data_IF_542403469819
#
_entry.id   IF_542403469819
#
_cell.length_a   1.000
_cell.length_b   1.000
_cell.length_c   1.000
_cell.angle_alpha   90.00
_cell.angle_beta   90.00
_cell.angle_gamma   90.00
#
_symmetry.space_group_name_H-M   'P 1'
#
loop_
_entity.id
_entity.type
_entity.pdbx_description
1 polymer ?
#
# COMPACT_ATOMS: atom_id res chain seq x y z
N UNK A 1 23.46 29.60 -6.10
CA UNK A 1 22.04 29.68 -6.06
C UNK A 1 21.16 28.37 -5.69
N UNK A 2 20.42 28.37 -5.01
CA UNK A 2 19.65 26.85 -4.27
C UNK A 2 18.89 26.78 -5.72
N UNK A 3 18.60 25.29 -5.74
CA UNK A 3 17.21 24.88 -7.15
C UNK A 3 16.05 25.05 -6.28
N UNK A 4 15.65 25.57 -7.36
CA UNK A 4 13.97 25.15 -6.76
C UNK A 4 12.99 24.21 -6.91
N UNK A 5 12.59 23.55 -5.90
CA UNK A 5 12.31 22.20 -5.88
C UNK A 5 11.00 21.84 -6.37
N UNK A 6 11.31 21.07 -7.30
CA UNK A 6 10.28 20.16 -8.45
C UNK A 6 9.85 18.84 -7.96
N UNK A 7 9.16 18.23 -7.74
CA UNK A 7 8.65 17.02 -7.14
C UNK A 7 8.30 16.44 -8.40
N UNK A 8 8.59 15.64 -9.22
CA UNK A 8 8.03 13.75 -9.42
C UNK A 8 7.97 12.79 -9.24
N UNK A 9 6.44 12.64 -9.12
CA UNK A 9 6.03 11.09 -8.65
C UNK A 9 6.22 10.36 -10.45
N UNK A 10 6.91 9.50 -9.58
CA UNK A 10 7.59 7.91 -10.56
C UNK A 10 6.34 7.16 -10.93
N UNK A 11 6.76 6.66 -11.60
CA UNK A 11 5.46 5.23 -12.34
C UNK A 11 6.05 4.57 -11.80
N UNK A 12 5.38 3.26 -10.94
CA UNK A 12 5.74 2.21 -10.30
C UNK A 12 5.70 1.33 -11.68
N UNK A 13 6.94 0.65 -10.92
CA UNK A 13 6.83 -0.35 -12.52
C UNK A 13 7.38 -1.82 -11.42
N UNK A 14 7.63 -2.10 -10.03
CA UNK A 14 8.13 -3.13 -9.86
C UNK A 14 7.10 -4.58 -9.91
N UNK A 15 6.13 -4.30 -10.64
CA UNK A 15 5.20 -5.59 -10.67
C UNK A 15 3.92 -4.62 -11.00
N UNK A 16 2.93 -5.62 -11.54
CA UNK A 16 1.68 -5.27 -12.15
C UNK A 16 0.56 -5.22 -11.20
N UNK A 17 0.79 -5.00 -9.43
CA UNK A 17 0.41 -4.97 -8.88
C UNK A 17 0.28 -3.75 -8.22
N UNK A 18 1.83 -3.47 -7.95
CA UNK A 18 2.09 -1.89 -7.41
C UNK A 18 0.89 -0.87 -8.20
N UNK A 19 -0.14 -0.72 -7.38
CA UNK A 19 -1.15 0.52 -8.07
C UNK A 19 -1.27 1.41 -7.02
N UNK A 20 -0.56 1.75 -6.25
CA UNK A 20 -0.01 2.84 -5.09
C UNK A 20 0.23 4.41 -5.61
N UNK A 21 0.31 4.79 -4.96
CA UNK A 21 0.89 5.98 -5.68
C UNK A 21 1.29 6.65 -4.21
N UNK A 22 2.62 7.22 -3.84
CA UNK A 22 2.98 7.88 -2.81
C UNK A 22 2.86 9.61 -2.76
N UNK A 23 1.78 9.88 -3.91
CA UNK A 23 1.20 10.98 -2.86
C UNK A 23 -0.19 11.24 -3.84
N UNK A 24 -1.12 11.48 -3.04
CA UNK A 24 -2.96 11.42 -4.01
C UNK A 24 -3.15 12.23 -4.49
N UNK A 25 -3.69 12.96 -5.38
CA UNK A 25 -4.52 13.75 -6.01
C UNK A 25 -3.99 15.34 -5.05
N UNK A 26 -5.12 15.17 -4.08
CA UNK A 26 -5.06 16.28 -3.07
C UNK A 26 -4.13 16.68 -2.64
N UNK A 27 -2.68 15.54 -2.57
CA UNK A 27 -1.82 16.13 -1.35
C UNK A 27 -0.76 16.78 -2.43
N UNK A 28 -1.10 16.65 -4.03
CA UNK A 28 -0.46 17.37 -5.09
C UNK A 28 -1.08 18.85 -5.09
N UNK A 29 -2.14 19.06 -5.42
CA UNK A 29 -3.22 20.07 -4.86
C UNK A 29 -2.33 21.21 -3.88
N UNK A 30 -2.65 20.66 -3.00
CA UNK A 30 -1.86 21.15 -2.05
C UNK A 30 -0.55 21.73 -2.09
N UNK A 31 0.52 20.83 -2.62
CA UNK A 31 2.10 20.90 -3.47
C UNK A 31 2.01 22.31 -4.00
N UNK A 32 0.98 22.20 -4.91
CA UNK A 32 1.02 23.00 -5.91
C UNK A 32 0.06 24.64 -5.38
N UNK A 33 -0.65 24.65 -4.20
CA UNK A 33 -1.09 25.83 -3.75
C UNK A 33 -0.14 26.54 -2.81
N UNK A 34 1.13 25.59 -2.59
CA UNK A 34 2.69 26.02 -1.94
C UNK A 34 3.25 26.49 -3.10
N UNK A 35 3.44 26.27 -3.98
CA UNK A 35 3.64 27.11 -5.61
C UNK A 35 4.79 26.42 -5.41
N UNK A 36 4.91 24.58 -4.81
CA UNK A 36 5.77 23.76 -5.09
C UNK A 36 5.51 23.12 -6.62
N UNK A 37 6.13 23.28 -7.83
CA UNK A 37 6.06 22.53 -8.83
C UNK A 37 5.73 21.16 -8.54
N UNK A 38 4.69 20.75 -9.36
CA UNK A 38 4.77 18.51 -9.46
C UNK A 38 4.80 18.10 -11.02
N UNK A 39 6.06 17.66 -10.91
CA UNK A 39 5.90 16.45 -12.29
C UNK A 39 5.39 15.16 -12.40
N UNK A 40 4.18 14.48 -12.96
CA UNK A 40 3.81 13.31 -12.53
C UNK A 40 3.94 12.51 -14.13
N UNK A 41 4.92 11.06 -13.70
CA UNK A 41 4.64 10.33 -14.96
C UNK A 41 3.86 9.70 -14.95
N UNK A 42 3.30 10.01 -16.89
CA UNK A 42 2.02 8.60 -17.10
C UNK A 42 2.39 7.57 -16.35
N UNK A 43 1.43 6.87 -16.22
CA UNK A 43 1.64 5.27 -15.73
C UNK A 43 -0.37 5.01 -16.03
N UNK A 44 -0.78 3.67 -16.77
CA UNK A 44 -1.81 2.64 -16.83
C UNK A 44 -1.94 2.00 -15.70
N UNK A 45 -0.88 1.51 -14.84
CA UNK A 45 -1.14 0.80 -13.33
C UNK A 45 -2.01 1.46 -12.35
N UNK A 46 -1.24 2.84 -12.36
CA UNK A 46 -1.16 3.96 -10.85
C UNK A 46 -2.95 3.76 -10.42
N UNK A 47 -3.37 3.90 -9.35
CA UNK A 47 -5.07 3.66 -8.88
C UNK A 47 -5.42 5.05 -9.51
N UNK A 48 -4.63 6.36 -9.44
CA UNK A 48 -4.89 7.66 -9.29
C UNK A 48 -5.03 8.32 -11.29
N UNK A 49 -5.79 7.85 -11.72
CA UNK A 49 -5.78 8.45 -13.25
C UNK A 49 -5.07 9.64 -13.43
N UNK A 50 -4.00 9.65 -14.46
CA UNK A 50 -3.56 11.15 -15.20
C UNK A 50 -3.89 12.35 -14.99
N UNK A 51 -5.63 12.43 -15.28
CA UNK A 51 -6.38 13.62 -15.77
C UNK A 51 -6.43 13.91 -14.09
N UNK A 52 -6.88 13.37 -12.81
CA UNK A 52 -6.73 13.44 -11.57
C UNK A 52 -5.87 14.24 -11.00
N UNK A 53 -3.92 13.71 -11.73
CA UNK A 53 -3.20 14.95 -10.82
C UNK A 53 -3.09 16.17 -11.99
N UNK A 54 -3.62 16.30 -13.16
CA UNK A 54 -3.54 17.19 -13.93
C UNK A 54 -4.75 18.16 -13.61
N UNK A 55 -6.06 17.56 -12.86
CA UNK A 55 -6.63 18.38 -11.99
C UNK A 55 -6.64 19.02 -10.93
N UNK A 56 -5.30 18.73 -10.60
CA UNK A 56 -4.30 19.08 -9.07
C UNK A 56 -3.49 19.72 -9.17
N UNK A 57 -3.45 20.29 -10.99
CA UNK A 57 -2.24 21.52 -10.85
C UNK A 57 -1.00 20.46 -11.14
N UNK A 58 -0.98 19.07 -11.39
CA UNK A 58 0.51 18.93 -11.62
C UNK A 58 0.78 18.94 -13.28
N UNK A 59 1.51 18.66 -13.78
CA UNK A 59 1.95 18.22 -15.28
C UNK A 59 2.26 17.03 -15.57
N UNK A 60 1.75 16.81 -16.37
CA UNK A 60 1.56 15.07 -16.80
C UNK A 60 3.26 14.92 -17.85
N UNK A 61 4.27 14.36 -17.76
CA UNK A 61 4.79 14.08 -18.43
C UNK A 61 5.62 12.66 -18.89
N UNK A 62 5.89 12.19 -19.81
CA UNK A 62 6.20 11.10 -20.35
C UNK A 62 8.10 10.69 -19.73
N UNK A 63 8.59 12.41 -19.42
CA UNK A 63 10.14 11.86 -18.62
C UNK A 63 10.25 13.29 -18.29
N UNK A 64 10.66 13.04 -16.53
CA UNK A 64 11.21 14.59 -16.06
C UNK A 64 11.58 15.27 -16.75
N UNK A 65 11.19 16.76 -16.90
CA UNK A 65 12.18 17.51 -17.06
C UNK A 65 13.13 18.87 -16.17
N UNK A 66 12.44 18.56 -15.20
CA UNK A 66 12.93 19.72 -13.96
C UNK A 66 12.85 19.21 -12.60
N UNK A 67 11.99 18.27 -12.42
CA UNK A 67 11.79 17.07 -11.48
C UNK A 67 13.44 17.07 -10.40
N UNK A 68 13.34 17.46 -9.22
CA UNK A 68 14.54 17.04 -8.54
C UNK A 68 14.23 16.14 -7.32
N UNK A 69 13.38 16.47 -6.83
CA UNK A 69 12.98 15.31 -5.47
C UNK A 69 12.30 14.09 -6.55
N UNK A 70 12.26 13.22 -6.75
CA UNK A 70 11.25 12.19 -7.17
C UNK A 70 10.90 11.19 -6.30
N UNK A 71 9.94 10.90 -6.15
CA UNK A 71 8.91 10.37 -4.87
C UNK A 71 8.34 9.04 -5.66
N UNK A 72 8.32 7.66 -5.23
CA UNK A 72 7.82 6.74 -5.89
C UNK A 72 7.30 5.52 -4.62
N UNK A 73 6.61 4.40 -4.02
CA UNK A 73 6.58 3.70 -3.22
C UNK A 73 8.13 3.07 -3.50
N UNK A 74 8.18 2.12 -4.58
CA UNK A 74 9.41 0.82 -4.62
C UNK A 74 10.23 1.56 -4.89
N UNK A 75 10.94 0.53 -5.24
CA UNK A 75 12.51 0.63 -5.92
C UNK A 75 12.09 1.01 -7.26
N UNK A 76 12.83 2.20 -7.80
CA UNK A 76 12.61 2.35 -9.00
C UNK A 76 13.86 1.59 -10.14
N UNK A 77 13.43 1.25 -11.22
CA UNK A 77 14.59 0.75 -11.99
C UNK A 77 15.91 1.25 -12.36
N UNK A 78 17.50 0.14 -12.78
CA UNK A 78 17.88 1.54 -12.58
C UNK A 78 18.59 2.30 -13.33
N UNK A 79 17.90 1.62 -15.00
CA UNK A 79 18.07 2.26 -16.19
C UNK A 79 17.46 3.81 -16.01
N UNK A 80 15.95 3.91 -15.32
CA UNK A 80 15.20 5.31 -15.04
C UNK A 80 15.51 6.27 -14.05
N UNK A 81 16.83 6.07 -13.29
CA UNK A 81 17.26 6.74 -12.86
C UNK A 81 18.58 8.06 -13.24
N UNK A 82 17.70 8.74 -12.65
CA UNK A 82 18.18 10.46 -12.79
C UNK A 82 19.53 10.90 -12.19
N UNK A 83 20.77 11.35 -12.36
CA UNK A 83 21.58 11.97 -11.90
C UNK A 83 21.46 13.14 -11.21
N UNK A 84 22.30 12.97 -9.78
CA UNK A 84 22.13 14.34 -9.18
C UNK A 84 21.18 14.75 -8.67
N UNK A 85 20.31 13.93 -8.28
CA UNK A 85 18.97 14.49 -7.95
C UNK A 85 18.46 13.61 -6.59
N UNK A 86 17.27 13.66 -5.65
CA UNK A 86 17.04 13.15 -4.89
C UNK A 86 16.05 12.11 -4.87
N UNK A 87 16.05 11.01 -4.31
CA UNK A 87 15.04 9.84 -4.30
C UNK A 87 14.59 9.80 -3.24
N UNK A 88 13.02 9.56 -3.18
CA UNK A 88 12.48 9.28 -1.91
C UNK A 88 11.40 8.16 -1.97
N UNK A 89 12.07 7.23 -1.52
CA UNK A 89 11.17 5.79 -1.56
C UNK A 89 11.67 4.57 -0.58
N UNK A 90 10.87 3.63 -0.60
CA UNK A 90 11.55 2.05 0.08
C UNK A 90 12.43 1.61 -0.73
N UNK A 91 14.04 2.02 -0.79
CA UNK A 91 14.65 1.18 -1.49
C UNK A 91 14.73 -0.24 -0.78
N UNK A 92 14.48 -0.55 0.06
CA UNK A 92 15.16 -1.66 0.67
C UNK A 92 16.73 -2.06 0.25
N UNK A 93 17.87 -1.36 0.67
CA UNK A 93 19.07 -1.79 0.83
C UNK A 93 19.69 -1.50 2.12
N UNK A 94 18.96 -1.35 3.30
CA UNK A 94 19.72 -0.88 4.45
C UNK A 94 19.77 -2.10 5.74
N UNK A 95 18.65 -3.08 4.92
CA UNK A 95 19.15 -4.43 6.04
C UNK A 95 20.47 -5.80 5.05
N UNK A 96 20.64 -5.10 4.35
CA UNK A 96 21.94 -6.34 3.60
C UNK A 96 21.34 -6.79 2.50
N UNK A 97 20.28 -6.94 1.82
CA UNK A 97 19.31 -7.25 1.01
C UNK A 97 20.57 -7.35 -0.54
N UNK A 98 20.89 -8.47 -0.64
CA UNK A 98 21.44 -8.64 -2.00
C UNK A 98 20.83 -7.85 -3.13
N UNK A 99 19.58 -8.49 -3.39
CA UNK A 99 18.87 -8.59 -4.92
C UNK A 99 19.36 -6.72 -4.90
N UNK A 100 19.23 -5.59 -4.14
CA UNK A 100 19.04 -4.32 -4.36
C UNK A 100 20.45 -3.88 -4.09
N UNK A 101 22.02 -4.62 -3.55
CA UNK A 101 23.19 -3.46 -4.08
C UNK A 101 23.12 -2.86 -5.01
N UNK A 102 23.19 -3.44 -6.24
CA UNK A 102 23.25 -2.45 -7.61
C UNK A 102 22.67 -1.10 -7.53
N UNK A 103 21.12 -1.44 -6.90
CA UNK A 103 20.63 0.02 -6.32
C UNK A 103 21.51 1.04 -6.19
N UNK A 104 21.89 0.57 -4.44
CA UNK A 104 22.69 1.61 -3.83
C UNK A 104 24.25 2.11 -4.48
N UNK A 105 24.39 0.58 -5.27
CA UNK A 105 25.90 1.52 -5.99
C UNK A 105 25.94 1.86 -6.87
N UNK A 106 24.20 2.32 -7.91
CA UNK A 106 24.17 2.87 -8.71
C UNK A 106 23.52 4.18 -8.30
N UNK A 107 22.79 4.37 -6.59
CA UNK A 107 22.71 5.67 -6.58
C UNK A 107 24.08 6.31 -6.15
N UNK A 108 25.12 5.91 -5.47
CA UNK A 108 26.20 6.28 -5.05
C UNK A 108 27.27 6.75 -6.82
N UNK A 109 27.12 6.10 -7.80
CA UNK A 109 27.29 6.42 -8.96
C UNK A 109 26.87 7.32 -9.56
N UNK A 110 25.51 7.84 -9.42
CA UNK A 110 24.78 8.71 -10.23
C UNK A 110 24.95 9.73 -9.48
N UNK A 111 25.36 10.08 -7.80
CA UNK A 111 25.27 10.94 -7.42
C UNK A 111 23.98 11.67 -6.22
N UNK A 112 23.00 10.15 -6.54
CA UNK A 112 22.17 10.52 -5.67
C UNK A 112 21.73 10.50 -4.18
N UNK A 113 21.02 11.40 -3.77
CA UNK A 113 20.62 11.63 -2.39
C UNK A 113 19.73 10.57 -2.50
N UNK A 114 18.96 9.37 -1.32
CA UNK A 114 18.68 8.61 -1.07
C UNK A 114 18.08 9.26 0.13
N UNK A 115 16.52 9.22 0.23
CA UNK A 115 15.73 9.65 1.01
C UNK A 115 14.74 8.43 1.86
N UNK A 116 14.77 7.33 2.20
CA UNK A 116 14.41 6.05 2.94
C UNK A 116 13.22 6.08 3.49
N UNK A 117 12.06 5.85 2.99
CA UNK A 117 10.80 5.92 3.76
C UNK A 117 11.23 4.97 4.81
N UNK A 118 12.09 4.17 4.96
CA UNK A 118 11.60 3.09 5.66
C UNK A 118 12.24 3.29 7.22
N UNK A 119 12.91 4.86 7.28
CA UNK A 119 14.13 5.56 8.24
C UNK A 119 13.67 6.78 8.44
N UNK A 120 12.17 7.38 8.12
CA UNK A 120 11.59 8.20 8.25
C UNK A 120 10.91 7.91 10.00
N UNK A 121 11.36 8.73 11.01
CA UNK A 121 11.24 8.38 12.31
C UNK A 121 10.86 10.13 12.77
N UNK A 122 9.37 9.68 13.69
CA UNK A 122 9.17 10.67 14.76
C UNK A 122 10.21 11.04 15.79
N UNK A 123 10.08 11.91 16.47
CA UNK A 123 11.07 12.41 17.87
C UNK A 123 11.18 11.56 19.03
N UNK A 124 10.40 10.29 18.83
CA UNK A 124 10.49 9.25 19.95
C UNK A 124 10.65 8.03 19.08
N UNK A 125 11.52 8.17 17.91
CA UNK A 125 11.92 6.65 16.78
C UNK A 125 11.09 6.08 16.51
N UNK A 126 9.73 6.64 16.50
CA UNK A 126 8.64 5.63 16.03
C UNK A 126 8.62 6.07 14.54
N UNK A 127 8.36 5.25 13.56
CA UNK A 127 7.90 5.20 12.09
C UNK A 127 7.01 5.73 11.77
N UNK A 128 7.01 6.69 10.30
CA UNK A 128 6.08 7.55 10.68
C UNK A 128 5.42 7.18 9.54
N UNK A 129 6.26 6.05 8.24
CA UNK A 129 5.67 6.05 6.99
C UNK A 129 5.76 4.32 6.75
N UNK A 130 4.13 3.96 6.82
CA UNK A 130 4.11 2.42 6.89
C UNK A 130 3.00 2.08 6.87
N UNK A 131 2.36 0.90 6.07
CA UNK A 131 1.11 0.57 5.49
C UNK A 131 0.09 -0.36 6.31
N UNK A 132 0.80 -0.63 7.41
CA UNK A 132 0.49 -2.05 8.48
C UNK A 132 -1.09 -2.07 8.58
N UNK A 133 -1.94 -0.83 9.10
CA UNK A 133 -3.32 -0.91 8.82
C UNK A 133 -3.63 -1.68 8.09
N UNK A 134 -3.90 -1.43 6.52
CA UNK A 134 -4.88 -1.75 5.24
C UNK A 134 -3.99 -3.18 5.19
N UNK A 135 -2.84 -3.67 5.29
CA UNK A 135 -1.74 -4.79 5.74
C UNK A 135 -2.81 -5.99 5.98
N UNK A 136 -3.31 -5.56 7.35
CA UNK A 136 -3.98 -6.37 8.08
C UNK A 136 -5.96 -6.52 8.18
N UNK A 137 -6.07 -5.65 7.59
CA UNK A 137 -7.21 -5.55 7.06
C UNK A 137 -7.26 -6.49 5.33
N UNK A 138 -6.82 -6.29 4.64
CA UNK A 138 -6.67 -7.29 3.66
C UNK A 138 -6.40 -8.68 3.96
N UNK A 139 -5.16 -8.96 4.37
CA UNK A 139 -4.91 -10.09 5.07
C UNK A 139 -5.40 -11.09 6.05
N UNK A 140 -6.34 -10.06 6.67
CA UNK A 140 -7.63 -10.66 7.29
C UNK A 140 -8.53 -11.40 6.53
N UNK A 141 -9.47 -10.08 5.34
CA UNK A 141 -10.36 -10.70 4.27
C UNK A 141 -9.94 -11.71 3.75
N UNK A 142 -8.42 -11.84 3.12
CA UNK A 142 -8.08 -13.13 1.83
C UNK A 142 -8.14 -14.24 2.93
N UNK A 143 -7.09 -14.27 4.47
CA UNK A 143 -7.50 -14.83 5.12
C UNK A 143 -8.54 -16.18 5.39
N UNK A 144 -10.00 -15.39 5.79
CA UNK A 144 -11.31 -15.60 5.61
C UNK A 144 -11.81 -15.91 4.18
N UNK A 145 -11.27 -15.48 2.77
CA UNK A 145 -11.80 -15.90 1.76
C UNK A 145 -11.13 -17.19 1.45
N UNK A 146 -9.55 -17.25 1.70
CA UNK A 146 -8.94 -18.69 1.69
C UNK A 146 -9.46 -19.68 2.37
N UNK A 147 -9.73 -19.86 3.65
CA UNK A 147 -10.68 -20.85 4.45
C UNK A 147 -12.05 -20.94 3.88
N UNK A 148 -12.61 -20.10 3.61
CA UNK A 148 -14.22 -20.32 3.00
C UNK A 148 -13.90 -21.35 1.51
N UNK A 149 -12.75 -20.91 0.89
CA UNK A 149 -12.85 -22.00 -0.44
C UNK A 149 -12.25 -23.72 0.02
N UNK A 150 -11.41 -23.63 1.02
CA UNK A 150 -10.76 -24.64 1.66
C UNK A 150 -12.17 -25.55 2.10
N UNK A 151 -12.99 -24.89 3.05
CA UNK A 151 -14.13 -25.48 3.78
C UNK A 151 -15.02 -26.15 2.71
N UNK A 152 -15.32 -24.92 2.03
CA UNK A 152 -16.10 -25.78 0.33
C UNK A 152 -15.68 -26.50 -0.31
N UNK A 153 -14.21 -26.81 -0.45
CA UNK A 153 -13.75 -28.10 -0.97
C UNK A 153 -14.36 -29.31 -0.13
N UNK A 154 -13.99 -29.26 0.83
CA UNK A 154 -14.82 -29.93 1.85
C UNK A 154 -16.15 -30.50 2.03
N UNK A 155 -16.79 -29.95 1.13
CA UNK A 155 -18.53 -30.24 1.28
C UNK A 155 -18.98 -29.33 2.33
N UNK A 156 -18.40 -28.81 2.95
CA UNK A 156 -18.75 -27.73 4.12
C UNK A 156 -19.36 -26.23 4.11
N UNK A 157 -20.24 -26.33 4.06
CA UNK A 157 -21.51 -24.79 3.82
C UNK A 157 -20.80 -23.78 5.04
N UNK A 158 -20.65 -22.51 4.46
CA UNK A 158 -19.65 -21.67 5.17
C UNK A 158 -20.09 -20.37 4.19
N UNK A 159 -19.96 -19.06 4.81
CA UNK A 159 -20.66 -17.88 4.44
C UNK A 159 -19.17 -17.23 3.94
N UNK A 160 -17.74 -17.41 4.23
CA UNK A 160 -16.62 -17.42 3.93
C UNK A 160 -16.07 -17.19 2.44
N UNK A 161 -16.76 -18.36 1.82
CA UNK A 161 -16.68 -17.91 0.42
C UNK A 161 -17.10 -17.45 -0.43
N UNK A 162 -18.43 -16.38 -0.04
CA UNK A 162 -18.79 -15.14 -0.62
C UNK A 162 -17.98 -13.94 -0.77
N UNK A 163 -16.57 -14.19 0.64
CA UNK A 163 -15.41 -13.17 -0.08
C UNK A 163 -14.81 -13.79 -0.79
N UNK A 164 -14.16 -12.23 -1.48
CA UNK A 164 -13.25 -12.38 -2.53
C UNK A 164 -11.73 -11.92 -1.97
N UNK A 165 -10.67 -12.04 -2.92
CA UNK A 165 -9.22 -12.14 -2.38
C UNK A 165 -9.84 -10.08 -2.69
N UNK A 166 -8.64 -9.63 -1.37
CA UNK A 166 -9.20 -8.25 -0.91
C UNK A 166 -8.21 -7.27 -2.88
N UNK A 167 -7.86 -7.81 -3.56
CA UNK A 167 -7.31 -7.26 -4.24
C UNK A 167 -8.17 -6.60 -5.65
N UNK A 168 -9.19 -7.53 -5.36
CA UNK A 168 -10.72 -7.17 -6.43
C UNK A 168 -11.70 -6.66 -6.16
N UNK A 169 -11.68 -5.95 -4.74
CA UNK A 169 -12.90 -5.52 -4.27
C UNK A 169 -12.50 -3.56 -4.76
N UNK A 170 -11.41 -3.20 -5.06
CA UNK A 170 -11.16 -1.74 -5.28
C UNK A 170 -11.10 -0.69 -4.74
N UNK A 171 -11.97 -0.68 -3.28
CA UNK A 171 -11.80 0.39 -2.08
C UNK A 171 -12.34 -0.64 -0.75
N UNK A 172 -11.76 0.24 0.68
CA UNK A 172 -12.16 -0.85 1.37
C UNK A 172 -13.80 -0.73 1.77
N UNK A 173 -14.68 0.30 1.30
CA UNK A 173 -15.89 0.27 1.51
C UNK A 173 -16.55 -0.95 0.66
N UNK A 174 -16.10 -1.41 -0.37
CA UNK A 174 -16.77 -2.58 -1.33
C UNK A 174 -16.30 -3.74 -0.44
N UNK A 175 -15.20 -3.80 0.11
CA UNK A 175 -14.66 -5.11 0.85
C UNK A 175 -15.67 -4.89 1.86
N UNK A 176 -15.79 -3.91 3.07
CA UNK A 176 -16.77 -3.89 4.14
C UNK A 176 -17.98 -4.54 3.49
N UNK A 177 -18.39 -3.59 2.96
CA UNK A 177 -19.91 -4.36 2.19
C UNK A 177 -20.52 -5.91 2.08
N UNK A 178 -19.33 -6.59 1.60
CA UNK A 178 -19.04 -7.56 1.47
C UNK A 178 -18.63 -8.72 2.81
N UNK A 179 -18.00 -8.05 3.75
CA UNK A 179 -17.86 -8.60 5.12
C UNK A 179 -19.17 -8.13 5.81
N UNK A 180 -19.34 -7.38 5.87
CA UNK A 180 -21.31 -6.90 6.41
C UNK A 180 -21.96 -8.37 6.13
N UNK A 181 -22.09 -8.87 4.73
CA UNK A 181 -23.07 -9.77 3.95
C UNK A 181 -22.67 -11.46 5.11
N UNK A 182 -21.53 -11.55 5.42
CA UNK A 182 -21.08 -12.63 5.66
C UNK A 182 -21.08 -12.35 7.35
N UNK A 183 -20.84 -11.41 8.22
CA UNK A 183 -21.45 -11.33 9.50
C UNK A 183 -23.22 -11.63 10.00
N UNK A 184 -24.07 -11.09 8.40
CA UNK A 184 -25.53 -11.25 8.28
C UNK A 184 -25.74 -12.37 8.46
N UNK A 185 -25.10 -13.49 7.80
CA UNK A 185 -24.65 -14.83 7.68
C UNK A 185 -24.86 -15.93 8.96
N UNK A 186 -23.38 -15.44 9.63
CA UNK A 186 -22.91 -16.18 10.72
C UNK A 186 -24.10 -15.41 11.90
N UNK A 187 -24.73 -14.42 12.03
CA UNK A 187 -25.61 -14.20 13.54
C UNK A 187 -26.72 -14.66 13.09
N UNK A 188 -27.38 -14.81 11.77
CA UNK A 188 -28.62 -15.62 11.57
C UNK A 188 -28.83 -16.91 11.86
N UNK A 189 -27.47 -17.44 10.88
CA UNK A 189 -27.82 -18.91 10.33
C UNK A 189 -26.67 -19.40 12.08
N UNK A 190 -25.77 -19.24 12.49
CA UNK A 190 -24.37 -19.73 12.84
C UNK A 190 -23.58 -20.13 11.80
N UNK A 191 -22.14 -21.07 12.15
CA UNK A 191 -21.27 -21.61 11.05
C UNK A 191 -22.10 -23.01 11.31
N UNK A 192 -21.51 -23.73 10.45
CA UNK A 192 -21.51 -25.58 10.49
C UNK A 192 -21.29 -25.74 11.61
N UNK A 193 -21.49 -27.09 12.51
CA UNK A 193 -20.85 -27.63 13.75
C UNK A 193 -19.74 -28.03 13.32
N UNK A 194 -19.21 -28.60 11.90
CA UNK A 194 -17.71 -28.92 12.28
C UNK A 194 -16.91 -27.61 12.07
N UNK A 195 -17.21 -26.57 12.17
CA UNK A 195 -15.92 -25.17 12.43
C UNK A 195 -16.57 -24.63 12.84
N UNK A 196 -16.94 -24.95 14.60
CA UNK A 196 -17.17 -24.68 15.68
C UNK A 196 -16.48 -25.43 16.86
N UNK A 197 -16.04 -24.72 17.91
CA UNK A 197 -15.20 -23.26 17.74
C UNK A 197 -14.70 -22.95 16.82
N UNK A 198 -15.12 -21.90 16.37
CA UNK A 198 -14.37 -20.95 15.09
C UNK A 198 -13.17 -20.26 16.12
N UNK A 199 -12.01 -20.39 16.27
CA UNK A 199 -10.77 -19.72 16.37
C UNK A 199 -9.90 -18.85 15.67
N UNK A 200 -9.90 -17.76 15.50
CA UNK A 200 -8.70 -17.11 15.05
C UNK A 200 -7.47 -16.66 16.15
N UNK A 201 -6.62 -17.20 16.18
CA UNK A 201 -5.35 -16.63 16.43
C UNK A 201 -4.65 -15.52 16.25
N UNK A 202 -4.33 -14.56 16.67
CA UNK A 202 -3.26 -13.18 16.77
C UNK A 202 -2.04 -13.44 17.39
N UNK A 203 -1.21 -13.51 16.45
CA UNK A 203 0.33 -12.78 16.80
C UNK A 203 0.80 -11.36 16.40
N UNK A 204 1.07 -10.82 17.87
CA UNK A 204 2.20 -9.18 17.80
C UNK A 204 0.68 -8.31 17.90
N UNK A 205 1.28 -7.40 18.51
CA UNK A 205 0.70 -6.07 19.07
C UNK A 205 0.85 -4.53 17.59
N UNK A 206 1.31 -5.19 16.70
CA UNK A 206 1.16 -3.99 15.95
C UNK A 206 0.48 -3.63 14.88
N UNK A 207 0.72 -2.33 14.26
CA UNK A 207 -0.19 -1.98 13.07
C UNK A 207 -1.18 -2.73 12.23
N UNK A 208 -0.41 -4.31 11.95
CA UNK A 208 -1.11 -4.73 11.06
C UNK A 208 -2.11 -6.11 11.88
N UNK A 209 -1.86 -6.16 12.57
CA UNK A 209 -2.71 -6.87 13.99
C UNK A 209 -3.66 -6.12 14.26
N UNK A 210 -3.52 -4.93 14.63
CA UNK A 210 -4.54 -3.98 14.75
C UNK A 210 -5.53 -3.77 13.90
N UNK A 211 -4.72 -3.95 12.35
CA UNK A 211 -5.84 -3.60 11.27
C UNK A 211 -6.98 -5.09 11.27
N UNK A 212 -5.99 -6.45 11.45
CA UNK A 212 -6.86 -7.49 11.34
C UNK A 212 -8.04 -7.89 12.44
N UNK A 213 -7.58 -7.37 13.58
CA UNK A 213 -8.12 -6.92 14.53
C UNK A 213 -9.43 -5.76 14.30
N UNK A 214 -9.57 -5.03 13.49
CA UNK A 214 -10.71 -4.15 13.11
C UNK A 214 -11.47 -4.71 12.66
N UNK A 215 -11.00 -5.80 11.45
CA UNK A 215 -12.52 -6.84 10.99
C UNK A 215 -12.89 -8.34 11.78
N UNK A 216 -12.10 -8.24 12.80
CA UNK A 216 -12.93 -9.07 13.97
C UNK A 216 -13.70 -8.91 14.52
N UNK A 217 -13.28 -7.43 15.18
CA UNK A 217 -14.35 -6.83 15.77
C UNK A 217 -16.08 -6.62 15.28
N UNK A 218 -15.32 -6.08 14.02
CA UNK A 218 -17.04 -5.62 12.97
C UNK A 218 -17.44 -7.08 12.97
N UNK A 219 -16.98 -7.81 12.65
CA UNK A 219 -17.25 -9.26 12.90
C UNK A 219 -18.29 -9.82 14.37
N UNK A 220 -18.01 -9.27 15.04
CA UNK A 220 -18.74 -9.53 16.48
C UNK A 220 -17.58 -10.33 17.13
N UNK A 221 -16.58 -11.15 16.67
CA UNK A 221 -15.63 -11.81 17.71
C UNK A 221 -15.25 -11.58 19.12
N UNK A 222 -15.13 -12.27 19.82
CA UNK A 222 -15.07 -12.31 21.51
C UNK A 222 -13.68 -12.49 21.80
N UNK A 223 -12.97 -11.57 22.47
CA UNK A 223 -11.65 -11.49 23.10
C UNK A 223 -11.61 -12.96 23.98
N UNK A 224 -10.54 -13.89 23.81
CA UNK A 224 -10.66 -14.71 24.70
C UNK A 224 -9.45 -14.64 25.44
N UNK A 225 -9.07 -13.60 25.85
CA UNK A 225 -7.82 -13.04 26.59
C UNK A 225 -7.87 -12.11 27.92
#
# INVERSE_FOLDING_TARGET
>A
MRKTLVVGILPESKNTWERRAPLRPRDVAWLVKKKIPVEVASSSLRIYKDSQYRRAGAKIVPTFQKANLLVGIKEPALDTLIPNSIYMVFSHTTKGQEYNQRLLATFLKKKITLIDYEHITGSLGERLVYFGRYAGICGMIDTLHVFGEKVKLQGIPNPFSDLKNAVYYGNYGSAKTALDRVVEKVQRKGLDKKLVPFVIGILGHGNVSRGAQELLEHMGAVDIH
#
